data_IF_945821226491
#
_entry.id   IF_945821226491
#
_cell.length_a   1.000
_cell.length_b   1.000
_cell.length_c   1.000
_cell.angle_alpha   90.00
_cell.angle_beta   90.00
_cell.angle_gamma   90.00
#
_symmetry.space_group_name_H-M   'P 1'
#
loop_
_entity.id
_entity.type
_entity.pdbx_description
1 polymer ?
#
# COMPACT_ATOMS: atom_id res chain seq x y z
N UNK A 1 -14.57 -25.65 -17.84
CA UNK A 1 -14.43 -24.32 -16.50
C UNK A 1 -15.56 -23.20 -17.51
N UNK A 2 -16.40 -22.99 -17.55
CA UNK A 2 -17.14 -21.82 -18.06
C UNK A 2 -15.95 -20.58 -17.33
N UNK A 3 -15.22 -19.99 -18.69
CA UNK A 3 -14.58 -18.92 -18.78
C UNK A 3 -15.75 -17.27 -18.42
N UNK A 4 -14.85 -16.71 -17.38
CA UNK A 4 -15.16 -15.37 -17.39
C UNK A 4 -16.83 -14.36 -18.02
N UNK A 5 -17.55 -15.15 -17.18
CA UNK A 5 -18.74 -13.97 -16.59
C UNK A 5 -18.19 -12.49 -16.30
N UNK A 6 -18.33 -11.74 -17.65
CA UNK A 6 -18.06 -10.07 -17.34
C UNK A 6 -18.90 -9.55 -16.25
N UNK A 7 -18.12 -9.58 -15.06
CA UNK A 7 -18.69 -8.76 -14.23
C UNK A 7 -18.70 -7.35 -14.51
N UNK A 8 -19.87 -6.30 -14.49
CA UNK A 8 -19.64 -5.02 -14.97
C UNK A 8 -18.09 -4.73 -14.01
N UNK A 9 -16.97 -3.91 -15.47
CA UNK A 9 -16.14 -3.70 -14.65
C UNK A 9 -16.18 -2.00 -13.84
N UNK A 10 -15.75 -1.96 -12.96
CA UNK A 10 -16.09 -1.01 -11.88
C UNK A 10 -15.70 0.25 -12.14
N UNK A 11 -16.12 1.46 -12.11
CA UNK A 11 -16.24 2.24 -13.15
C UNK A 11 -14.61 2.92 -12.12
N UNK A 12 -13.54 3.10 -12.04
CA UNK A 12 -12.64 3.80 -11.09
C UNK A 12 -11.86 5.37 -11.21
N UNK A 13 -13.28 6.16 -11.92
CA UNK A 13 -12.78 7.32 -11.89
C UNK A 13 -13.41 8.17 -10.45
N UNK A 14 -12.62 9.24 -10.72
CA UNK A 14 -12.63 10.41 -10.01
C UNK A 14 -14.12 10.39 -9.21
N UNK A 15 -15.14 10.68 -10.09
CA UNK A 15 -16.60 11.17 -10.22
C UNK A 15 -17.22 9.86 -9.13
N UNK A 16 -16.77 8.53 -9.30
CA UNK A 16 -17.26 7.68 -8.28
C UNK A 16 -16.30 7.41 -7.11
N UNK A 17 -15.75 8.29 -6.78
CA UNK A 17 -14.60 7.88 -5.62
C UNK A 17 -15.65 7.96 -4.74
N UNK A 18 -16.61 8.91 -4.44
CA UNK A 18 -17.72 8.80 -2.89
C UNK A 18 -18.02 7.34 -2.65
N UNK A 19 -18.56 6.76 -3.85
CA UNK A 19 -19.29 5.14 -4.03
C UNK A 19 -18.33 4.28 -4.22
N UNK A 20 -17.37 4.21 -4.47
CA UNK A 20 -16.44 3.35 -4.64
C UNK A 20 -15.25 3.01 -3.38
N UNK A 21 -15.30 4.46 -2.91
CA UNK A 21 -13.96 4.65 -2.06
C UNK A 21 -12.51 3.95 -2.43
N UNK A 22 -12.61 4.00 -3.86
CA UNK A 22 -11.16 4.17 -5.01
C UNK A 22 -11.58 4.89 -6.01
N UNK A 23 -10.79 5.28 -6.84
CA UNK A 23 -9.79 5.60 -7.48
C UNK A 23 -8.73 5.38 -8.65
N UNK A 24 -8.90 5.86 -9.73
CA UNK A 24 -7.22 5.65 -10.40
C UNK A 24 -7.91 6.25 -11.37
N UNK A 25 -6.34 7.32 -11.44
CA UNK A 25 -5.52 8.73 -12.20
C UNK A 25 -5.70 8.59 -13.05
N UNK A 26 -4.56 7.43 -13.41
CA UNK A 26 -4.11 6.91 -14.66
C UNK A 26 -2.62 7.23 -14.08
N UNK A 27 -1.71 7.37 -15.18
CA UNK A 27 -0.07 7.37 -15.58
C UNK A 27 -0.28 9.08 -15.84
N UNK A 28 -0.33 9.99 -14.88
CA UNK A 28 -0.18 11.40 -15.03
C UNK A 28 1.08 12.12 -14.98
N UNK A 29 2.28 11.24 -13.99
CA UNK A 29 3.60 11.50 -13.98
C UNK A 29 4.79 10.62 -15.27
N UNK A 30 5.55 11.86 -15.69
CA UNK A 30 6.44 11.34 -16.56
C UNK A 30 7.61 9.96 -16.36
N UNK A 31 7.27 9.29 -17.30
CA UNK A 31 8.04 8.07 -17.12
C UNK A 31 9.34 7.72 -16.85
N UNK A 32 10.20 8.83 -17.09
CA UNK A 32 11.54 8.74 -17.18
C UNK A 32 11.88 9.37 -15.89
N UNK A 33 11.10 10.15 -15.75
CA UNK A 33 11.16 10.75 -13.78
C UNK A 33 10.98 9.93 -12.94
N UNK A 34 9.69 9.14 -13.19
CA UNK A 34 9.44 8.20 -12.54
C UNK A 34 10.43 6.95 -12.12
N UNK A 35 11.04 6.38 -13.36
CA UNK A 35 11.91 5.77 -13.38
C UNK A 35 13.36 5.80 -12.84
N UNK A 36 13.64 7.20 -13.17
CA UNK A 36 14.88 7.49 -12.70
C UNK A 36 14.88 7.95 -11.05
N UNK A 37 13.80 8.59 -10.59
CA UNK A 37 13.76 7.83 -9.17
C UNK A 37 13.52 6.64 -8.72
N UNK A 38 13.03 5.68 -9.09
CA UNK A 38 13.09 4.27 -8.70
C UNK A 38 14.49 3.93 -8.88
N UNK A 39 15.10 4.62 -10.09
CA UNK A 39 16.21 3.74 -9.68
C UNK A 39 17.42 4.86 -8.63
N UNK A 40 17.44 5.59 -8.43
CA UNK A 40 18.01 6.15 -7.30
C UNK A 40 17.64 5.45 -5.87
N UNK A 41 15.96 5.41 -5.45
CA UNK A 41 15.89 4.52 -4.57
C UNK A 41 16.53 3.07 -4.68
N UNK A 42 16.27 2.47 -5.45
CA UNK A 42 16.77 1.17 -6.04
C UNK A 42 18.69 1.06 -5.42
N UNK A 43 19.09 2.02 -6.06
CA UNK A 43 20.59 2.37 -5.17
C UNK A 43 20.93 2.38 -3.67
N UNK A 44 20.05 3.23 -3.02
CA UNK A 44 19.94 3.70 -1.98
C UNK A 44 19.62 2.42 -1.01
N UNK A 45 18.35 1.76 -1.29
CA UNK A 45 17.74 0.76 -1.22
C UNK A 45 17.45 -0.12 -1.22
N UNK A 46 18.62 -0.82 -2.02
CA UNK A 46 18.51 -2.39 -2.20
C UNK A 46 17.26 -3.39 -2.02
N UNK A 47 16.74 -4.29 -3.01
CA UNK A 47 15.22 -5.36 -2.18
C UNK A 47 16.63 -6.47 -2.52
N UNK A 48 16.88 -6.77 -1.15
CA UNK A 48 18.03 -8.51 -1.32
C UNK A 48 18.21 -8.51 0.09
N UNK A 49 18.58 -10.15 0.08
CA UNK A 49 18.68 -10.73 2.14
C UNK A 49 19.62 -9.95 2.60
N UNK A 50 20.72 -8.67 1.99
CA UNK A 50 21.76 -8.00 2.55
C UNK A 50 20.77 -7.17 3.77
N UNK A 51 19.83 -6.79 3.53
CA UNK A 51 19.15 -5.74 4.46
C UNK A 51 18.37 -6.33 5.78
N UNK A 52 18.37 -7.65 5.50
CA UNK A 52 18.08 -8.31 6.86
C UNK A 52 19.11 -8.75 7.84
N UNK A 53 18.79 -9.07 8.94
CA UNK A 53 19.57 -9.60 10.02
C UNK A 53 20.30 -10.93 9.47
N UNK A 54 21.02 -11.18 9.57
CA UNK A 54 21.74 -12.59 9.52
C UNK A 54 21.22 -13.95 9.77
N UNK A 55 20.55 -13.76 11.21
CA UNK A 55 20.20 -14.64 11.91
C UNK A 55 19.21 -14.46 12.95
N UNK A 56 18.44 -15.09 13.26
CA UNK A 56 17.56 -15.45 14.61
C UNK A 56 18.08 -14.82 15.73
N UNK A 57 19.41 -15.17 16.12
CA UNK A 57 20.38 -15.21 17.34
C UNK A 57 20.63 -13.52 16.99
N UNK A 58 21.04 -13.01 15.75
CA UNK A 58 21.75 -11.27 15.72
C UNK A 58 20.17 -10.88 15.69
N UNK A 59 18.91 -10.88 15.40
CA UNK A 59 17.71 -10.46 15.39
C UNK A 59 17.83 -10.19 17.06
N UNK A 60 17.25 -11.64 17.80
CA UNK A 60 17.08 -11.02 18.93
C UNK A 60 18.25 -10.54 20.11
N UNK A 61 19.32 -10.56 19.45
CA UNK A 61 20.18 -9.49 20.63
C UNK A 61 20.67 -7.86 19.84
N UNK A 62 20.00 -7.89 18.39
CA UNK A 62 20.33 -6.32 17.94
C UNK A 62 18.75 -5.79 17.87
N UNK A 63 17.68 -6.47 17.02
CA UNK A 63 16.54 -6.56 16.52
C UNK A 63 15.42 -5.73 17.56
N UNK A 64 14.45 -5.22 16.85
CA UNK A 64 13.71 -4.25 17.22
C UNK A 64 12.00 -4.85 17.03
N UNK A 65 10.90 -5.07 18.19
CA UNK A 65 10.04 -5.15 17.91
C UNK A 65 9.24 -4.85 17.52
N UNK A 66 9.31 -3.40 17.71
CA UNK A 66 8.36 -1.82 17.60
C UNK A 66 8.13 -1.84 16.24
N UNK A 67 7.08 -1.76 16.26
CA UNK A 67 6.22 -1.06 14.74
C UNK A 67 6.76 -0.20 14.51
N UNK A 68 7.52 0.15 13.66
CA UNK A 68 8.56 0.91 12.83
C UNK A 68 7.41 1.17 11.85
N UNK A 69 6.98 2.94 11.73
CA UNK A 69 6.32 3.70 10.45
C UNK A 69 7.39 4.49 10.15
N UNK A 70 8.02 4.40 8.74
CA UNK A 70 8.67 5.33 8.31
C UNK A 70 7.73 6.21 7.75
N UNK A 71 7.76 7.64 7.70
CA UNK A 71 7.58 8.76 7.69
C UNK A 71 6.84 9.58 8.98
N UNK A 72 7.32 8.99 10.10
CA UNK A 72 7.81 9.53 11.08
C UNK A 72 9.04 9.89 11.39
N UNK A 73 9.01 11.44 10.92
CA UNK A 73 10.08 12.41 11.60
C UNK A 73 11.38 12.15 10.64
N UNK A 74 12.50 12.20 11.39
CA UNK A 74 14.20 11.92 11.07
C UNK A 74 13.93 10.70 10.30
N UNK A 75 13.48 9.79 10.15
CA UNK A 75 13.49 8.17 9.69
C UNK A 75 12.92 8.26 8.49
N UNK A 76 12.27 8.80 7.92
CA UNK A 76 12.03 9.07 6.73
C UNK A 76 12.75 9.24 5.45
N UNK A 77 13.11 7.82 4.42
CA UNK A 77 13.75 8.46 3.08
C UNK A 77 13.15 9.70 2.25
N UNK A 78 11.97 9.67 2.46
CA UNK A 78 11.45 10.80 1.63
C UNK A 78 11.72 12.23 2.36
N UNK A 79 12.47 12.40 3.26
CA UNK A 79 12.97 13.33 4.17
C UNK A 79 14.29 13.99 4.15
N UNK A 80 14.84 13.36 3.20
CA UNK A 80 16.21 13.39 3.08
C UNK A 80 16.83 14.50 2.00
N UNK A 81 17.65 15.24 2.35
CA UNK A 81 17.64 16.40 1.55
C UNK A 81 18.18 15.99 0.16
N UNK A 82 18.79 15.25 -0.30
CA UNK A 82 18.96 14.65 -1.86
C UNK A 82 17.78 13.89 -2.44
N UNK A 83 16.44 13.96 -1.67
CA UNK A 83 15.40 13.53 -2.09
C UNK A 83 14.53 14.67 -2.83
N UNK A 84 14.48 14.55 -3.90
CA UNK A 84 13.56 15.86 -4.84
C UNK A 84 12.07 15.13 -5.25
N UNK A 85 11.36 15.63 -4.69
CA UNK A 85 9.93 15.32 -5.18
C UNK A 85 9.04 16.07 -5.61
N UNK A 86 9.53 17.31 -6.16
CA UNK A 86 8.86 18.65 -7.17
C UNK A 86 8.48 17.61 -8.12
N UNK A 87 8.60 16.91 -9.16
CA UNK A 87 8.38 15.76 -9.94
C UNK A 87 6.71 15.31 -10.06
N UNK A 88 6.84 15.05 -8.74
CA UNK A 88 4.89 14.73 -8.09
C UNK A 88 4.35 15.73 -7.48
N UNK A 89 5.04 16.43 -6.20
CA UNK A 89 3.90 17.55 -6.10
C UNK A 89 3.84 18.75 -6.65
N UNK A 90 4.66 19.13 -7.40
CA UNK A 90 4.16 20.42 -8.33
C UNK A 90 3.82 20.01 -9.66
N UNK A 91 3.87 18.78 -9.93
CA UNK A 91 3.10 18.48 -11.55
C UNK A 91 1.57 18.76 -11.25
N UNK A 92 1.10 19.66 -12.06
CA UNK A 92 -0.07 19.96 -12.30
C UNK A 92 -1.50 18.88 -12.57
N UNK A 93 -1.13 18.09 -13.57
CA UNK A 93 -2.08 17.24 -13.46
C UNK A 93 -2.46 16.56 -11.99
N UNK A 94 -1.26 16.26 -10.94
CA UNK A 94 -1.21 15.71 -9.99
C UNK A 94 -2.23 16.72 -8.80
N UNK A 95 -1.46 17.74 -9.00
CA UNK A 95 -2.53 19.07 -8.26
C UNK A 95 -3.58 19.10 -8.24
N UNK A 96 -4.35 19.34 -9.98
CA UNK A 96 -5.83 19.20 -10.26
C UNK A 96 -6.38 17.90 -9.83
N UNK A 97 -6.01 16.73 -9.73
CA UNK A 97 -6.53 15.85 -9.30
C UNK A 97 -6.74 15.67 -7.48
N UNK A 98 -5.69 16.14 -7.07
CA UNK A 98 -5.54 16.07 -5.17
C UNK A 98 -7.15 17.49 -5.30
N UNK A 99 -6.68 18.46 -5.79
CA UNK A 99 -7.85 19.46 -5.72
C UNK A 99 -8.96 19.07 -5.91
N UNK A 100 -9.80 18.12 -6.69
CA UNK A 100 -10.91 17.64 -6.81
C UNK A 100 -10.98 16.65 -6.09
N UNK A 101 -10.06 15.73 -5.42
CA UNK A 101 -10.85 14.43 -4.49
C UNK A 101 -11.09 15.33 -3.16
N UNK A 102 -9.45 16.23 -2.72
CA UNK A 102 -9.43 16.54 -1.00
C UNK A 102 -9.71 18.19 -1.10
N UNK A 103 -10.22 18.89 -2.19
CA UNK A 103 -10.45 19.99 -2.50
C UNK A 103 -9.46 21.25 -2.09
N UNK A 104 -9.68 22.29 -2.24
CA UNK A 104 -8.42 23.43 -2.15
C UNK A 104 -7.84 23.54 -0.95
N UNK A 105 -6.44 23.52 -0.98
CA UNK A 105 -5.57 23.86 0.29
C UNK A 105 -5.28 22.31 0.93
N UNK A 106 -5.47 21.45 0.25
CA UNK A 106 -5.28 20.06 0.86
C UNK A 106 -3.78 19.96 1.36
N UNK A 107 -3.39 19.01 2.13
CA UNK A 107 -2.02 19.14 2.59
C UNK A 107 -1.91 17.40 2.52
N UNK A 108 -0.30 17.26 2.44
CA UNK A 108 -0.04 16.21 2.43
C UNK A 108 0.71 15.93 3.51
N UNK A 109 0.33 15.13 4.60
CA UNK A 109 0.82 15.26 5.95
C UNK A 109 1.60 14.57 6.38
N UNK A 110 1.66 12.89 5.27
CA UNK A 110 2.56 11.89 5.44
C UNK A 110 2.92 11.30 3.89
N UNK A 111 4.19 11.11 4.01
CA UNK A 111 5.15 10.48 2.72
C UNK A 111 5.68 9.19 3.25
N UNK A 112 5.27 7.77 2.08
CA UNK A 112 6.56 6.75 2.15
C UNK A 112 6.53 6.17 1.20
N UNK A 113 8.08 5.56 1.11
CA UNK A 113 8.00 4.37 0.09
C UNK A 113 7.65 3.19 0.79
N UNK A 114 6.90 2.37 0.31
CA UNK A 114 6.48 0.53 0.08
C UNK A 114 7.10 -0.17 -0.93
N UNK A 115 7.98 -0.96 -0.11
CA UNK A 115 8.64 -1.78 -0.95
C UNK A 115 7.83 -2.91 -1.11
N UNK A 116 7.58 -3.70 -2.19
CA UNK A 116 6.83 -5.42 -1.76
C UNK A 116 8.54 -5.99 -2.25
N UNK A 117 8.18 -7.07 -1.53
CA UNK A 117 9.43 -8.43 -0.90
C UNK A 117 9.58 -9.21 -1.31
N UNK A 118 10.13 -9.51 -2.68
CA UNK A 118 9.20 -11.11 -3.22
C UNK A 118 10.07 -12.34 -2.49
N UNK A 119 9.42 -13.56 -2.03
CA UNK A 119 9.82 -14.37 -0.85
C UNK A 119 11.05 -15.16 -1.38
N UNK A 120 11.69 -14.66 -2.36
CA UNK A 120 13.56 -15.06 -2.30
C UNK A 120 14.31 -14.70 -2.16
N UNK A 121 13.68 -13.42 -1.31
CA UNK A 121 14.74 -11.99 -1.07
C UNK A 121 14.42 -12.20 0.31
N UNK A 122 13.21 -13.01 1.21
CA UNK A 122 13.57 -13.08 2.52
C UNK A 122 14.02 -13.65 3.06
N UNK A 123 14.97 -13.91 3.75
CA UNK A 123 15.52 -14.94 4.58
C UNK A 123 14.58 -16.26 5.31
N UNK A 124 15.28 -17.40 4.69
CA UNK A 124 14.55 -18.53 5.49
C UNK A 124 13.95 -18.43 6.48
N UNK A 125 14.95 -18.33 7.47
CA UNK A 125 14.49 -18.13 9.37
C UNK A 125 13.63 -16.99 9.76
N UNK A 126 13.42 -15.97 8.70
CA UNK A 126 12.39 -14.69 8.74
C UNK A 126 11.07 -15.50 9.05
N UNK A 127 11.25 -16.39 7.77
CA UNK A 127 9.95 -17.33 7.07
C UNK A 127 9.36 -17.90 8.12
N UNK A 128 10.09 -18.53 8.84
CA UNK A 128 10.21 -19.34 9.76
C UNK A 128 9.39 -19.13 11.29
N UNK A 129 10.08 -17.89 11.31
CA UNK A 129 9.67 -17.14 12.66
C UNK A 129 8.47 -16.36 13.03
N UNK A 130 7.80 -16.10 11.30
CA UNK A 130 6.54 -15.48 11.26
C UNK A 130 5.59 -16.60 11.13
N UNK A 131 5.80 -17.71 10.54
CA UNK A 131 4.82 -18.21 10.34
C UNK A 131 3.92 -18.21 11.17
N UNK A 132 3.98 -18.87 12.66
CA UNK A 132 3.09 -18.19 13.64
C UNK A 132 2.38 -17.17 13.68
N UNK A 133 3.25 -15.98 13.72
CA UNK A 133 2.55 -14.91 13.68
C UNK A 133 2.21 -13.69 13.38
N UNK A 134 2.03 -14.34 11.63
CA UNK A 134 1.41 -13.85 10.85
C UNK A 134 1.64 -12.70 10.23
N UNK A 135 2.78 -12.03 10.20
CA UNK A 135 3.29 -10.35 10.47
C UNK A 135 4.06 -10.23 8.54
N UNK A 136 3.30 -9.42 8.28
CA UNK A 136 3.73 -9.07 7.02
C UNK A 136 4.70 -8.01 6.75
N UNK A 137 4.54 -7.44 7.83
CA UNK A 137 5.58 -5.89 7.84
C UNK A 137 7.21 -6.58 8.48
N UNK A 138 8.03 -6.56 7.51
CA UNK A 138 9.37 -6.84 7.91
C UNK A 138 10.73 -5.94 7.94
N UNK A 139 10.03 -4.68 8.49
CA UNK A 139 10.45 -4.01 9.02
C UNK A 139 11.41 -4.09 10.69
N UNK A 140 11.02 -4.67 11.72
CA UNK A 140 11.45 -5.23 12.91
C UNK A 140 12.90 -6.04 12.57
N UNK A 141 13.35 -6.72 11.46
CA UNK A 141 13.71 -7.36 10.65
C UNK A 141 14.89 -7.02 10.22
N UNK A 142 14.96 -5.80 9.50
CA UNK A 142 15.73 -4.92 8.66
C UNK A 142 16.72 -4.13 9.42
N UNK A 143 17.89 -3.77 9.09
CA UNK A 143 18.80 -3.20 9.90
C UNK A 143 18.22 -2.12 9.86
N UNK A 144 18.84 -1.08 11.08
CA UNK A 144 18.69 0.36 11.20
C UNK A 144 18.61 1.03 9.85
N UNK A 145 19.23 1.38 9.23
CA UNK A 145 19.98 1.82 7.86
C UNK A 145 19.12 1.52 7.21
N UNK A 146 18.51 0.68 6.91
CA UNK A 146 17.40 0.73 5.72
C UNK A 146 16.03 0.32 6.30
N UNK A 147 15.76 1.23 7.78
CA UNK A 147 14.55 0.97 8.28
C UNK A 147 13.37 2.22 7.95
N UNK A 148 14.21 3.34 7.38
CA UNK A 148 13.53 4.43 6.84
C UNK A 148 12.81 4.26 5.26
N UNK A 149 12.38 2.88 4.95
CA UNK A 149 11.46 2.65 4.17
C UNK A 149 10.84 1.40 4.60
N UNK A 150 9.72 1.32 3.89
CA UNK A 150 8.05 0.29 4.30
C UNK A 150 8.78 -0.82 3.34
N UNK A 151 9.00 -2.33 4.32
CA UNK A 151 9.19 -3.56 3.91
C UNK A 151 7.93 -4.36 4.00
N UNK A 152 7.41 -4.51 2.94
CA UNK A 152 5.88 -5.89 3.53
C UNK A 152 6.74 -7.12 1.98
N UNK A 153 5.93 -8.22 2.95
CA UNK A 153 5.97 -9.66 2.10
C UNK A 153 4.60 -9.73 1.25
N UNK A 154 3.40 -9.61 2.38
CA UNK A 154 2.46 -9.92 2.09
C UNK A 154 1.23 -9.19 3.12
N UNK A 155 0.44 -8.53 2.55
CA UNK A 155 -0.67 -7.93 3.39
C UNK A 155 -2.01 -8.23 3.75
N UNK A 156 -2.34 -8.52 4.31
CA UNK A 156 -3.99 -8.69 4.46
C UNK A 156 -4.64 -7.71 4.30
N UNK A 157 -6.28 -7.79 3.97
CA UNK A 157 -6.91 -6.58 3.86
C UNK A 157 -6.93 -5.83 5.58
N UNK A 158 -7.06 -4.55 5.37
CA UNK A 158 -6.56 -3.75 6.94
C UNK A 158 -7.42 -2.52 6.57
N UNK A 159 -7.73 -1.25 7.18
CA UNK A 159 -8.03 -0.16 7.17
C UNK A 159 -6.52 0.49 7.52
N UNK A 160 -6.06 1.73 6.38
CA UNK A 160 -5.35 2.53 6.93
C UNK A 160 -5.86 3.34 8.21
N UNK A 161 -7.01 4.36 8.61
CA UNK A 161 -7.87 4.83 8.97
C UNK A 161 -8.06 4.29 10.78
N UNK A 162 -7.11 4.62 11.48
CA UNK A 162 -7.36 4.42 13.00
C UNK A 162 -7.55 4.87 13.97
N UNK A 163 -8.41 6.54 13.29
CA UNK A 163 -9.08 7.00 13.84
C UNK A 163 -10.40 7.51 13.18
N UNK A 164 -11.40 7.89 13.73
CA UNK A 164 -13.13 8.09 13.30
C UNK A 164 -13.09 9.49 13.21
N UNK A 165 -11.61 10.51 13.19
CA UNK A 165 -12.10 11.74 13.22
C UNK A 165 -10.99 12.37 11.97
N UNK A 166 -10.18 10.59 11.88
CA UNK A 166 -9.39 11.21 10.55
C UNK A 166 -10.16 11.08 9.07
N UNK A 167 -10.08 12.40 8.33
CA UNK A 167 -10.58 12.43 6.99
C UNK A 167 -9.28 12.12 6.31
N UNK A 168 -9.02 11.56 5.61
CA UNK A 168 -7.70 11.49 4.29
C UNK A 168 -8.22 10.66 3.87
N UNK A 169 -7.01 10.57 2.63
CA UNK A 169 -7.35 9.52 1.47
C UNK A 169 -5.49 9.17 0.95
N UNK A 170 -5.43 7.85 1.28
CA UNK A 170 -4.03 7.36 1.10
C UNK A 170 -3.85 7.19 -1.24
N UNK A 171 -2.63 8.14 -1.23
CA UNK A 171 -2.49 7.88 -2.49
C UNK A 171 -1.07 7.30 -2.77
N UNK A 172 -1.00 6.27 -4.01
CA UNK A 172 0.06 5.60 -4.46
C UNK A 172 0.07 5.49 -5.71
N UNK A 173 1.96 6.20 -5.54
CA UNK A 173 2.26 6.22 -7.01
C UNK A 173 3.13 5.07 -6.96
N UNK A 174 3.26 4.33 -8.09
CA UNK A 174 3.36 3.34 -8.78
C UNK A 174 5.06 3.90 -9.72
N UNK A 175 6.00 3.17 -9.22
CA UNK A 175 7.55 3.50 -9.42
C UNK A 175 7.49 2.85 -10.73
N UNK A 176 7.42 1.14 -10.80
CA UNK A 176 7.06 0.27 -11.30
C UNK A 176 6.19 0.19 -12.09
N UNK A 177 5.99 -1.32 -13.27
CA UNK A 177 4.70 -1.13 -13.74
C UNK A 177 4.28 -2.65 -12.95
N UNK A 178 2.91 -2.46 -12.76
CA UNK A 178 2.52 -3.58 -11.25
C UNK A 178 1.52 -4.12 -12.36
N UNK A 179 1.46 -5.63 -12.38
CA UNK A 179 0.81 -6.75 -12.91
C UNK A 179 -0.29 -7.12 -11.17
N UNK A 180 -1.14 -8.01 -12.25
CA UNK A 180 -2.28 -8.38 -11.26
C UNK A 180 -1.35 -9.34 -10.10
N UNK A 181 -0.73 -10.51 -10.83
CA UNK A 181 0.12 -11.51 -10.06
C UNK A 181 1.74 -11.04 -9.61
N UNK A 182 2.08 -9.55 -9.75
CA UNK A 182 2.88 -8.94 -9.27
C UNK A 182 2.77 -7.99 -7.89
N UNK A 183 2.53 -8.18 -6.78
CA UNK A 183 2.36 -7.84 -6.21
C UNK A 183 1.68 -6.12 -5.97
N UNK A 184 0.39 -6.78 -6.47
CA UNK A 184 -0.80 -5.81 -7.39
C UNK A 184 -1.64 -5.18 -5.68
N UNK A 185 -1.53 -3.82 -5.26
CA UNK A 185 -3.02 -3.77 -4.35
C UNK A 185 -4.06 -4.29 -4.95
N UNK A 186 -4.64 -4.66 -3.78
CA UNK A 186 -6.12 -5.02 -3.86
C UNK A 186 -6.98 -4.22 -2.75
N UNK A 187 -8.08 -4.27 -3.47
CA UNK A 187 -8.62 -2.88 -2.76
C UNK A 187 -10.93 -4.13 -2.84
N UNK A 188 -11.06 -3.73 -2.08
CA UNK A 188 -12.73 -4.00 -1.44
C UNK A 188 -13.34 -2.63 -1.95
N UNK A 189 -14.04 -2.64 -3.23
CA UNK A 189 -14.76 -1.45 -3.49
C UNK A 189 -15.80 -1.36 -2.55
N UNK A 190 -16.20 -0.09 -2.24
CA UNK A 190 -17.30 0.54 -1.49
C UNK A 190 -17.28 -0.10 0.24
N UNK A 191 -15.85 -0.59 0.50
CA UNK A 191 -15.62 -1.14 2.01
C UNK A 191 -15.71 0.22 2.61
N UNK A 192 -15.25 1.50 2.60
CA UNK A 192 -14.97 2.35 3.53
C UNK A 192 -16.74 3.20 3.81
N UNK A 193 -17.71 2.48 3.23
CA UNK A 193 -18.91 2.95 3.84
C UNK A 193 -19.15 2.00 4.92
N UNK A 194 -18.53 1.32 5.82
CA UNK A 194 -18.88 0.40 7.03
C UNK A 194 -17.77 0.97 7.81
N UNK A 195 -17.11 2.25 7.15
CA UNK A 195 -16.59 3.61 7.99
C UNK A 195 -15.80 2.75 9.21
N UNK A 196 -14.65 3.16 10.28
CA UNK A 196 -14.21 2.68 10.56
C UNK A 196 -14.21 1.21 12.07
N UNK A 197 -14.06 0.52 11.42
CA UNK A 197 -14.49 -1.11 12.07
C UNK A 197 -13.88 -1.16 13.57
N UNK A 198 -14.94 -1.69 14.58
CA UNK A 198 -13.97 -2.37 15.73
C UNK A 198 -14.02 -3.52 15.72
N UNK A 199 -12.50 -3.81 16.63
CA UNK A 199 -13.08 -5.34 16.50
C UNK A 199 -13.82 -5.75 17.33
N UNK A 200 -14.60 -6.79 17.27
CA UNK A 200 -14.10 -8.52 16.08
C UNK A 200 -15.10 -7.59 15.11
N UNK A 201 -14.28 -8.12 13.85
CA UNK A 201 -15.22 -7.46 12.52
C UNK A 201 -14.68 -9.14 11.63
N UNK A 202 -15.37 -9.65 10.62
CA UNK A 202 -15.07 -10.91 9.77
C UNK A 202 -15.33 -10.42 8.50
N UNK A 203 -13.42 -11.00 7.35
CA UNK A 203 -14.20 -10.80 6.30
C UNK A 203 -14.24 -12.07 5.85
N UNK A 204 -14.79 -12.59 4.79
CA UNK A 204 -15.14 -13.75 4.39
C UNK A 204 -15.10 -13.96 2.83
N UNK A 205 -14.53 -14.65 2.09
CA UNK A 205 -14.43 -14.67 0.57
C UNK A 205 -15.57 -15.56 0.31
N UNK A 206 -15.99 -15.27 -0.87
CA UNK A 206 -17.20 -16.34 -1.66
C UNK A 206 -16.68 -17.53 -2.24
N UNK A 207 -17.48 -18.65 -2.07
CA UNK A 207 -17.27 -20.11 -2.79
C UNK A 207 -17.50 -19.43 -4.19
N UNK A 208 -18.26 -19.14 -4.13
CA UNK A 208 -18.41 -19.06 -5.52
C UNK A 208 -17.83 -18.03 -6.31
N UNK A 209 -17.33 -17.18 -5.64
CA UNK A 209 -16.60 -15.79 -7.00
C UNK A 209 -16.29 -15.38 -6.08
N UNK A 210 -14.58 -15.95 -6.32
CA UNK A 210 -13.52 -15.37 -5.89
C UNK A 210 -13.12 -13.90 -5.72
N UNK A 211 -13.81 -12.95 -6.44
CA UNK A 211 -13.13 -11.36 -6.23
C UNK A 211 -14.50 -10.79 -5.32
N UNK A 212 -15.46 -11.61 -4.69
CA UNK A 212 -16.22 -11.45 -4.15
C UNK A 212 -16.14 -11.60 -2.51
N UNK A 213 -16.50 -10.44 -1.52
CA UNK A 213 -16.16 -10.92 -0.18
C UNK A 213 -17.65 -10.28 0.49
N UNK A 214 -17.40 -10.80 2.01
CA UNK A 214 -18.18 -10.64 2.71
C UNK A 214 -17.35 -10.30 4.03
N UNK A 215 -18.07 -9.05 4.25
CA UNK A 215 -17.34 -8.16 5.49
C UNK A 215 -18.82 -7.64 6.66
N UNK A 216 -18.02 -8.33 7.69
CA UNK A 216 -19.18 -7.57 8.83
C UNK A 216 -18.24 -7.29 10.05
N UNK A 217 -18.95 -6.05 10.46
CA UNK A 217 -18.26 -5.87 11.69
C UNK A 217 -19.23 -6.14 13.12
N UNK A 218 -18.94 -6.33 14.53
CA UNK A 218 -19.25 -6.04 15.75
C UNK A 218 -20.50 -5.95 16.12
N UNK A 219 -21.30 -5.07 15.62
CA UNK A 219 -22.66 -4.14 15.77
C UNK A 219 -23.66 -4.55 14.57
N UNK A 220 -23.39 -5.74 13.78
CA UNK A 220 -23.95 -6.47 13.33
C UNK A 220 -24.22 -5.82 11.62
N UNK A 221 -23.24 -4.71 11.23
CA UNK A 221 -23.39 -4.33 9.72
C UNK A 221 -23.32 -5.41 9.13
N UNK A 222 -23.22 -5.67 7.48
CA UNK A 222 -23.02 -6.03 7.00
C UNK A 222 -22.25 -5.77 5.24
N UNK A 223 -22.07 -6.15 4.87
CA UNK A 223 -21.76 -5.95 3.23
C UNK A 223 -21.18 -6.70 2.81
N UNK A 224 -21.60 -6.73 1.42
CA UNK A 224 -20.72 -7.36 -0.03
C UNK A 224 -19.88 -6.64 -0.56
N UNK A 225 -18.91 -6.97 -0.95
CA UNK A 225 -17.94 -5.88 -1.86
C UNK A 225 -16.96 -6.78 -2.61
N UNK A 226 -17.33 -6.03 -3.91
CA UNK A 226 -16.33 -6.50 -4.96
C UNK A 226 -15.25 -6.40 -5.10
N UNK A 227 -14.11 -7.17 -4.90
CA UNK A 227 -12.50 -6.96 -5.12
C UNK A 227 -12.06 -6.77 -6.54
N UNK A 228 -11.19 -5.50 -6.39
CA UNK A 228 -10.50 -5.04 -7.47
C UNK A 228 -9.06 -5.61 -7.39
N UNK A 229 -8.37 -5.82 -8.01
CA UNK A 229 -6.79 -5.67 -8.04
C UNK A 229 -6.23 -4.44 -8.95
N UNK A 230 -5.59 -3.35 -8.42
CA UNK A 230 -4.91 -2.62 -9.14
C UNK A 230 -4.21 -2.75 -9.63
N UNK A 231 -3.88 -2.59 -11.32
CA UNK A 231 -2.68 -2.35 -12.00
C UNK A 231 -2.12 -1.27 -12.30
N UNK A 232 -1.19 -0.87 -13.28
CA UNK A 232 -0.69 0.34 -13.59
C UNK A 232 1.14 0.31 -13.62
N UNK A 233 1.31 0.98 -14.92
CA UNK A 233 2.70 1.67 -15.60
C UNK A 233 3.33 2.37 -14.61
N UNK A 234 4.78 2.73 -14.28
CA UNK A 234 5.13 3.54 -13.80
C UNK A 234 4.64 5.43 -14.02
N UNK A 235 4.57 5.52 -13.42
CA UNK A 235 3.70 6.94 -13.25
C UNK A 235 2.23 7.09 -12.76
N UNK A 236 1.68 5.77 -12.77
CA UNK A 236 0.45 5.63 -12.40
C UNK A 236 -0.39 5.64 -11.09
N UNK A 237 -1.34 6.83 -10.70
CA UNK A 237 -1.44 7.21 -9.37
C UNK A 237 -2.86 6.35 -9.17
N UNK A 238 -3.36 5.76 -8.20
CA UNK A 238 -4.34 5.45 -7.80
C UNK A 238 -4.42 5.63 -6.04
N UNK A 239 -5.85 6.11 -5.67
CA UNK A 239 -5.98 6.45 -4.69
C UNK A 239 -7.21 5.79 -3.93
N UNK A 240 -7.16 5.84 -2.65
CA UNK A 240 -8.35 5.04 -1.41
C UNK A 240 -8.50 5.72 -0.48
N UNK A 241 -9.74 5.59 -0.10
CA UNK A 241 -10.17 6.35 1.61
C UNK A 241 -10.09 5.13 2.89
#
# INVERSE_FOLDING_TARGET
>A
MPKDANLPKVDLSLQNFPDNGCAEIGAILDKEKSSAFRSFVNEKRPVNDSIFYKSKEEFEAKGRWENYSPGRESHNFLLKPEVDLSFVEENPAFVQAMENLCGKGYQIFKKAIIRSVPSWAVPEWIDDYVKDVGRPNLNPFVYDEFQDVQYFHCTDFHQDKTRRESDFVTVYLYLDQVEADYSALRVLVGSHKMGMTTYPHALRRSMHDHDRWFYSDSTGNNMQCDQITVTGGAGSIFCFH
#
